data_IF_957176297596
#
_entry.id   IF_957176297596
#
_cell.length_a   1.000
_cell.length_b   1.000
_cell.length_c   1.000
_cell.angle_alpha   90.00
_cell.angle_beta   90.00
_cell.angle_gamma   90.00
#
_symmetry.space_group_name_H-M   'P 1'
#
loop_
_entity.id
_entity.type
_entity.pdbx_description
1 polymer ?
#
# COMPACT_ATOMS: atom_id res chain seq x y z
N UNK A 1 -9.38 37.38 27.52
CA UNK A 1 -9.91 35.80 27.40
C UNK A 1 -9.69 35.71 25.96
N UNK A 2 -8.49 36.02 25.42
CA UNK A 2 -9.10 35.87 23.94
C UNK A 2 -7.07 34.81 23.54
N UNK A 3 -6.02 34.89 25.05
CA UNK A 3 -4.96 34.26 24.27
C UNK A 3 -4.81 32.68 23.95
N UNK A 4 -5.78 31.93 24.80
CA UNK A 4 -5.71 30.21 24.72
C UNK A 4 -6.13 29.67 22.99
N UNK A 5 -7.03 30.66 22.68
CA UNK A 5 -7.99 30.12 21.50
C UNK A 5 -6.48 30.26 19.87
N UNK A 6 -5.92 31.66 20.00
CA UNK A 6 -4.62 31.45 18.65
C UNK A 6 -3.40 30.44 18.89
N UNK A 7 -3.08 29.77 20.38
CA UNK A 7 -2.65 28.77 20.64
C UNK A 7 -3.07 26.81 19.91
N UNK A 8 -4.20 27.12 20.18
CA UNK A 8 -4.33 25.57 19.75
C UNK A 8 -4.70 25.97 18.58
N UNK A 9 -5.16 26.51 17.42
CA UNK A 9 -5.13 26.31 16.01
C UNK A 9 -3.66 26.30 15.19
N UNK A 10 -2.81 27.13 16.10
CA UNK A 10 -1.19 26.93 15.62
C UNK A 10 -0.61 25.51 15.92
N UNK A 11 -0.91 24.16 17.04
CA UNK A 11 -1.19 23.70 17.43
C UNK A 11 -1.76 21.98 17.23
N UNK A 12 -3.42 22.86 16.82
CA UNK A 12 -3.84 22.15 15.67
C UNK A 12 -3.50 22.02 14.03
N UNK A 13 -2.72 23.13 13.65
CA UNK A 13 -1.63 22.89 12.03
C UNK A 13 -0.77 21.72 12.48
N UNK A 14 -0.22 21.98 13.30
CA UNK A 14 1.43 21.36 13.06
C UNK A 14 0.82 20.15 13.72
N UNK A 15 0.23 19.63 14.32
CA UNK A 15 -0.64 18.42 14.48
C UNK A 15 -0.71 17.81 12.98
N UNK A 16 -1.58 18.72 12.28
CA UNK A 16 -2.41 17.63 10.88
C UNK A 16 -1.14 18.18 10.36
N UNK A 17 0.03 19.15 10.11
CA UNK A 17 1.66 18.65 9.65
C UNK A 17 2.29 17.17 10.03
N UNK A 18 2.23 17.26 10.88
CA UNK A 18 3.17 15.94 11.54
C UNK A 18 2.13 14.63 11.23
N UNK A 19 0.84 14.80 11.66
CA UNK A 19 0.04 13.32 10.91
C UNK A 19 0.22 13.48 8.96
N UNK A 20 0.19 14.12 8.02
CA UNK A 20 0.39 14.46 7.07
C UNK A 20 1.81 13.86 6.66
N UNK A 21 3.11 13.69 7.62
CA UNK A 21 4.02 13.79 7.47
C UNK A 21 4.30 12.17 7.72
N UNK A 22 3.79 11.88 8.57
CA UNK A 22 3.20 10.46 9.21
C UNK A 22 2.50 9.62 8.11
N UNK A 23 1.95 10.40 7.15
CA UNK A 23 0.93 9.57 6.43
C UNK A 23 1.64 8.89 5.29
N UNK A 24 2.67 9.59 4.85
CA UNK A 24 3.41 9.14 3.78
C UNK A 24 4.92 8.68 4.14
N UNK A 25 4.92 7.22 3.45
CA UNK A 25 6.39 6.48 3.70
C UNK A 25 7.49 6.88 2.51
N UNK A 26 8.47 8.16 3.00
CA UNK A 26 9.17 8.30 2.07
C UNK A 26 10.70 7.40 1.41
N UNK A 27 10.56 6.72 2.26
CA UNK A 27 11.60 5.47 1.88
C UNK A 27 11.32 4.73 0.72
N UNK A 28 9.49 4.36 0.55
CA UNK A 28 9.11 3.12 -0.55
C UNK A 28 8.18 4.74 -1.49
N UNK A 29 8.08 5.84 -1.22
CA UNK A 29 7.63 6.54 -1.86
C UNK A 29 5.57 6.16 -2.00
N UNK A 30 5.42 6.11 -1.18
CA UNK A 30 3.98 5.50 -0.78
C UNK A 30 3.14 5.84 0.58
N UNK A 31 1.80 5.50 0.83
CA UNK A 31 1.00 5.63 1.99
C UNK A 31 1.40 4.92 2.74
N UNK A 32 1.60 5.42 4.19
CA UNK A 32 1.55 3.95 4.98
C UNK A 32 -0.07 3.94 5.56
N UNK A 33 -0.01 2.45 6.03
CA UNK A 33 -1.11 2.02 6.55
C UNK A 33 -2.38 2.89 7.33
N UNK A 34 -1.58 3.83 8.23
CA UNK A 34 -2.77 4.36 8.62
C UNK A 34 -3.02 5.67 7.62
N UNK A 35 -2.73 5.67 6.88
CA UNK A 35 -3.31 6.99 6.11
C UNK A 35 -4.17 6.26 5.14
N UNK A 36 -3.60 4.84 4.49
CA UNK A 36 -4.63 4.08 3.69
C UNK A 36 -5.88 4.18 4.26
N UNK A 37 -5.83 3.52 5.50
CA UNK A 37 -7.04 3.12 6.58
C UNK A 37 -8.17 4.42 6.80
N UNK A 38 -7.28 5.39 6.74
CA UNK A 38 -8.25 6.84 6.69
C UNK A 38 -8.55 7.20 5.17
N UNK A 39 -7.95 6.61 4.46
CA UNK A 39 -8.64 7.21 3.17
C UNK A 39 -10.06 5.78 2.98
N UNK A 40 -9.89 4.32 2.84
CA UNK A 40 -11.04 3.63 3.22
C UNK A 40 -12.08 3.89 4.35
N UNK A 41 -11.86 5.05 5.58
CA UNK A 41 -13.01 5.06 6.47
C UNK A 41 -13.63 6.02 5.88
N UNK A 42 -13.19 6.93 4.68
CA UNK A 42 -14.13 8.02 4.52
C UNK A 42 -14.88 7.87 3.18
N UNK A 43 -14.84 6.34 2.58
CA UNK A 43 -15.27 5.93 1.61
C UNK A 43 -16.86 5.78 1.63
N UNK A 44 -17.11 6.45 0.10
CA UNK A 44 -19.12 5.77 0.25
C UNK A 44 -18.79 4.35 0.07
N UNK A 45 -20.39 3.78 0.33
CA UNK A 45 -20.35 2.27 0.01
C UNK A 45 -20.62 2.10 -1.62
N UNK A 46 -19.89 1.07 -1.89
CA UNK A 46 -19.50 0.95 -3.48
C UNK A 46 -19.10 -0.81 -3.03
N UNK A 47 -18.16 -1.06 -3.94
CA UNK A 47 -17.80 -2.35 -4.51
C UNK A 47 -16.26 -1.91 -5.11
N UNK A 48 -15.20 -1.88 -4.44
CA UNK A 48 -14.11 -1.58 -4.75
C UNK A 48 -13.54 -2.55 -5.38
N UNK A 49 -11.96 -2.61 -6.22
CA UNK A 49 -10.86 -3.67 -5.82
C UNK A 49 -9.77 -3.31 -5.39
N UNK A 50 -9.05 -4.39 -4.96
CA UNK A 50 -8.37 -4.32 -3.95
C UNK A 50 -7.49 -5.42 -3.82
N UNK A 51 -5.87 -4.96 -3.73
CA UNK A 51 -4.62 -5.78 -3.95
C UNK A 51 -3.86 -5.91 -2.80
N UNK A 52 -3.32 -7.02 -2.55
CA UNK A 52 -2.73 -7.50 -1.80
C UNK A 52 -0.99 -7.74 -2.44
N UNK A 53 -0.11 -7.27 -2.17
CA UNK A 53 1.00 -7.39 -2.54
C UNK A 53 2.17 -8.05 -1.38
N UNK A 54 2.95 -9.31 -1.58
CA UNK A 54 4.32 -9.36 -0.68
C UNK A 54 5.12 -9.70 -1.63
N UNK A 55 6.02 -8.99 -1.52
CA UNK A 55 7.43 -8.48 -1.99
C UNK A 55 8.17 -9.75 -1.46
N UNK A 56 9.05 -10.58 -2.69
CA UNK A 56 9.78 -11.84 -2.47
C UNK A 56 11.08 -11.31 -1.85
N UNK A 57 11.60 -11.90 -1.15
CA UNK A 57 13.19 -11.77 -0.31
C UNK A 57 13.66 -10.85 -0.33
N UNK A 58 12.89 -9.32 0.43
CA UNK A 58 13.26 -8.39 0.69
C UNK A 58 14.50 -8.46 1.89
N UNK A 59 14.45 -9.13 2.68
CA UNK A 59 15.45 -9.35 4.13
C UNK A 59 16.83 -10.00 3.30
N UNK A 60 16.88 -10.41 2.46
CA UNK A 60 18.24 -11.42 1.33
C UNK A 60 18.44 -10.26 0.89
N UNK A 61 17.27 -9.51 0.02
CA UNK A 61 18.24 -7.89 -0.42
C UNK A 61 18.49 -7.34 0.08
N UNK A 62 18.36 -6.77 1.25
CA UNK A 62 18.90 -5.96 2.33
C UNK A 62 20.18 -6.21 2.72
N UNK A 63 20.47 -7.78 3.05
CA UNK A 63 21.62 -7.98 3.66
C UNK A 63 22.80 -8.15 2.16
N UNK A 64 22.44 -8.16 1.13
CA UNK A 64 22.96 -8.31 -0.37
C UNK A 64 23.68 -6.71 -0.54
N UNK A 65 22.60 -6.07 -0.81
CA UNK A 65 22.44 -4.73 -1.40
C UNK A 65 22.64 -3.54 -0.82
N UNK A 66 21.78 -3.64 0.66
CA UNK A 66 21.60 -2.09 1.53
C UNK A 66 20.29 -1.89 1.38
N UNK A 67 19.53 -1.75 2.49
CA UNK A 67 18.34 -1.18 2.96
C UNK A 67 18.31 0.25 1.58
N UNK A 68 19.32 0.90 1.09
CA UNK A 68 19.17 2.13 0.11
C UNK A 68 18.56 1.55 -1.20
N UNK A 69 19.24 0.81 -1.42
CA UNK A 69 19.03 0.21 -2.74
C UNK A 69 17.94 -0.93 -3.16
N UNK A 70 17.74 -1.30 -1.94
CA UNK A 70 16.17 -1.99 -1.62
C UNK A 70 15.05 -0.67 -1.81
N UNK A 71 15.04 0.36 -1.28
CA UNK A 71 14.67 1.23 -1.17
C UNK A 71 13.88 1.60 -2.35
N UNK A 72 15.26 2.12 -3.01
CA UNK A 72 14.70 2.44 -4.28
C UNK A 72 14.52 1.53 -5.43
N UNK A 73 14.84 0.40 -5.33
CA UNK A 73 14.05 -0.15 -6.40
C UNK A 73 12.51 -0.71 -6.24
N UNK A 74 12.16 -0.81 -5.16
CA UNK A 74 10.61 -0.91 -4.39
C UNK A 74 9.99 0.07 -5.00
N UNK A 75 11.01 1.61 -4.85
CA UNK A 75 10.53 3.02 -5.18
C UNK A 75 9.85 3.16 -7.01
N UNK A 76 11.26 2.63 -7.50
CA UNK A 76 11.17 2.49 -9.13
C UNK A 76 9.98 1.49 -9.16
N UNK A 77 9.40 0.52 -8.87
CA UNK A 77 8.67 -0.72 -9.11
C UNK A 77 7.21 -0.30 -9.20
N UNK A 78 7.28 0.50 -8.29
CA UNK A 78 5.71 1.03 -7.76
C UNK A 78 5.66 2.14 -8.40
N UNK A 79 6.58 2.96 -9.47
CA UNK A 79 6.77 3.95 -10.07
C UNK A 79 5.70 4.27 -11.53
N UNK A 80 5.28 3.00 -11.73
CA UNK A 80 4.48 2.48 -12.67
C UNK A 80 2.94 4.05 -12.60
N UNK A 81 2.65 4.29 -13.78
CA UNK A 81 1.68 5.53 -13.77
C UNK A 81 0.36 4.82 -12.94
N UNK A 82 -0.22 5.24 -11.74
CA UNK A 82 -1.47 5.02 -11.33
C UNK A 82 -2.31 6.31 -11.44
N UNK A 83 -4.00 5.94 -11.74
CA UNK A 83 -4.94 6.77 -11.53
C UNK A 83 -4.70 7.67 -9.84
N UNK A 84 -5.06 9.01 -10.18
CA UNK A 84 -5.24 10.27 -9.05
C UNK A 84 -5.66 9.57 -8.54
N UNK A 85 -6.95 8.52 -8.04
CA UNK A 85 -7.44 7.91 -7.19
C UNK A 85 -7.25 6.71 -6.63
N UNK A 86 -6.47 5.77 -7.05
CA UNK A 86 -5.97 4.87 -6.90
C UNK A 86 -4.97 5.08 -5.99
N UNK A 87 -5.18 4.17 -4.48
CA UNK A 87 -4.27 4.52 -3.73
C UNK A 87 -3.75 2.94 -3.33
N UNK A 88 -1.84 3.68 -2.88
CA UNK A 88 -1.05 2.47 -2.74
C UNK A 88 -0.48 3.06 -1.55
N UNK A 89 -0.28 1.59 -0.84
CA UNK A 89 0.07 2.10 0.70
C UNK A 89 1.12 0.41 1.35
N UNK A 90 1.70 1.09 1.94
CA UNK A 90 2.27 -0.17 2.91
C UNK A 90 1.70 -0.82 3.99
N UNK A 91 1.83 -1.93 3.95
CA UNK A 91 0.88 -2.72 5.05
C UNK A 91 1.36 -2.82 6.37
N UNK A 92 1.70 -4.35 7.23
CA UNK A 92 2.51 -4.31 8.20
C UNK A 92 4.05 -4.62 8.26
N UNK A 93 4.17 -5.08 7.24
CA UNK A 93 5.93 -5.58 7.62
C UNK A 93 6.48 -4.66 6.25
N UNK A 94 7.60 -4.47 6.04
CA UNK A 94 8.61 -3.97 4.76
C UNK A 94 8.19 -4.21 3.69
N UNK A 95 7.71 -5.49 3.38
CA UNK A 95 7.30 -6.07 2.38
C UNK A 95 6.18 -6.64 1.81
N UNK A 96 5.36 -5.76 2.74
CA UNK A 96 3.90 -6.15 2.11
C UNK A 96 3.29 -4.34 1.49
N UNK A 97 2.36 -4.50 0.66
CA UNK A 97 1.81 -3.40 0.04
C UNK A 97 0.28 -3.50 0.01
N UNK A 98 -0.14 -2.73 -0.31
CA UNK A 98 -1.90 -2.83 -0.25
C UNK A 98 -2.04 -1.77 -1.67
N UNK A 99 -2.85 -2.47 -2.78
CA UNK A 99 -3.77 -1.40 -3.44
C UNK A 99 -4.94 -1.39 -3.77
N UNK A 100 -5.15 0.02 -3.45
CA UNK A 100 -6.84 0.40 -4.05
C UNK A 100 -6.90 0.81 -5.07
N UNK A 101 -7.70 0.64 -6.35
CA UNK A 101 -8.11 0.24 -7.44
C UNK A 101 -9.63 1.08 -7.55
N UNK A 102 -9.14 2.14 -8.23
CA UNK A 102 -10.52 2.92 -8.85
C UNK A 102 -10.91 2.68 -10.12
N UNK A 103 -10.80 1.08 -10.28
CA UNK A 103 -11.04 0.95 -11.36
C UNK A 103 -11.81 -0.61 -11.10
N UNK A 104 -12.50 -1.40 -12.74
CA UNK A 104 -12.54 -2.79 -12.53
C UNK A 104 -12.09 -3.66 -12.04
N UNK A 105 -12.21 -4.88 -12.45
CA UNK A 105 -11.61 -6.20 -12.24
C UNK A 105 -10.11 -5.87 -13.60
N UNK A 106 -10.67 -5.72 -14.65
CA UNK A 106 -9.88 -5.78 -15.79
C UNK A 106 -8.97 -4.75 -15.69
N UNK A 107 -8.66 -3.46 -15.63
CA UNK A 107 -8.36 -2.32 -14.61
C UNK A 107 -7.25 -2.89 -13.50
N UNK A 108 -7.96 -3.02 -12.87
CA UNK A 108 -7.08 -4.14 -11.26
C UNK A 108 -5.98 -4.73 -11.89
N UNK A 109 -6.37 -5.99 -12.89
CA UNK A 109 -5.23 -6.94 -12.99
C UNK A 109 -4.41 -6.05 -14.02
N UNK A 110 -4.16 -5.74 -15.10
CA UNK A 110 -3.45 -4.99 -15.60
C UNK A 110 -2.56 -4.20 -15.10
N UNK A 111 -3.22 -3.84 -14.05
CA UNK A 111 -2.22 -2.65 -13.31
C UNK A 111 -0.77 -3.22 -12.56
N UNK A 112 -1.72 -4.70 -11.88
CA UNK A 112 -1.03 -5.90 -11.19
C UNK A 112 0.15 -6.85 -12.22
N UNK A 113 -0.29 -6.47 -13.74
CA UNK A 113 1.05 -6.97 -14.54
C UNK A 113 1.81 -6.25 -15.04
N UNK A 114 1.51 -4.89 -14.95
CA UNK A 114 2.34 -3.51 -14.79
C UNK A 114 3.40 -3.64 -13.95
N UNK A 115 3.26 -3.91 -12.73
CA UNK A 115 3.93 -4.20 -11.84
C UNK A 115 4.98 -5.40 -11.05
N UNK A 116 4.06 -6.48 -12.11
CA UNK A 116 4.98 -7.69 -12.70
C UNK A 116 6.21 -7.52 -13.19
N UNK A 117 5.84 -6.76 -14.68
CA UNK A 117 7.32 -6.40 -15.32
C UNK A 117 7.68 -4.71 -14.63
N UNK A 118 7.53 -4.32 -14.19
CA UNK A 118 8.83 -3.19 -13.29
C UNK A 118 8.94 -3.93 -12.56
N UNK A 119 8.92 -4.99 -11.73
CA UNK A 119 9.43 -5.59 -10.34
C UNK A 119 10.53 -6.39 -11.28
N UNK A 120 10.22 -7.09 -12.16
CA UNK A 120 10.71 -8.10 -13.04
C UNK A 120 12.38 -6.90 -13.64
N UNK A 121 12.13 -5.96 -13.99
CA UNK A 121 13.10 -4.98 -14.58
C UNK A 121 14.09 -4.45 -13.19
N UNK A 122 13.89 -4.41 -12.44
CA UNK A 122 14.52 -3.97 -11.48
C UNK A 122 15.11 -5.40 -10.02
N UNK A 123 15.20 -6.30 -10.72
CA UNK A 123 15.27 -7.82 -10.46
C UNK A 123 14.83 -8.63 -9.09
N UNK A 124 13.55 -7.52 -8.91
CA UNK A 124 12.40 -8.18 -7.88
C UNK A 124 11.08 -9.29 -8.50
N UNK A 125 10.75 -9.35 -7.19
CA UNK A 125 9.50 -10.47 -7.61
C UNK A 125 8.81 -10.09 -6.82
N UNK A 126 7.40 -11.00 -6.51
CA UNK A 126 6.39 -10.73 -5.74
C UNK A 126 5.57 -11.50 -5.98
N UNK A 127 4.63 -11.89 -4.50
CA UNK A 127 3.18 -12.44 -4.98
C UNK A 127 2.36 -11.05 -4.77
N UNK A 128 0.86 -11.35 -5.12
CA UNK A 128 -0.11 -10.39 -5.49
C UNK A 128 -1.48 -11.38 -5.50
N UNK A 129 -2.05 -10.82 -5.07
CA UNK A 129 -3.75 -11.83 -5.38
C UNK A 129 -4.61 -10.19 -5.00
N UNK A 130 -5.89 -10.44 -5.92
CA UNK A 130 -6.93 -9.17 -6.11
C UNK A 130 -8.07 -9.44 -5.63
N UNK A 131 -9.23 -8.72 -4.99
CA UNK A 131 -10.34 -8.80 -4.88
C UNK A 131 -10.89 -7.37 -4.43
N UNK A 132 -12.54 -8.32 -4.31
CA UNK A 132 -13.21 -7.08 -3.96
C UNK A 132 -13.71 -7.06 -2.40
N UNK A 133 -13.57 -5.62 -1.94
CA UNK A 133 -13.92 -4.56 -0.91
C UNK A 133 -15.58 -4.50 -1.33
N UNK A 134 -15.83 -4.91 -0.23
CA UNK A 134 -17.73 -4.28 -0.41
C UNK A 134 -18.05 -2.98 0.32
N UNK A 135 -17.42 -2.18 0.26
CA UNK A 135 -17.53 -0.65 1.73
C UNK A 135 -18.75 -0.73 2.34
N UNK A 136 -18.71 -0.93 3.51
CA UNK A 136 -19.79 -1.01 4.90
C UNK A 136 -20.03 -2.51 5.09
N UNK A 137 -20.08 -3.47 4.22
CA UNK A 137 -20.10 -4.70 4.71
C UNK A 137 -18.79 -5.34 5.78
N UNK A 138 -17.84 -5.11 5.21
CA UNK A 138 -16.78 -5.72 5.31
C UNK A 138 -15.81 -4.49 5.86
N UNK A 139 -15.27 -4.80 6.66
CA UNK A 139 -13.36 -3.91 7.28
C UNK A 139 -12.64 -4.26 6.08
N UNK A 140 -11.92 -3.17 5.48
CA UNK A 140 -10.87 -3.22 5.04
C UNK A 140 -9.66 -4.07 5.61
N UNK A 141 -9.63 -4.21 6.78
CA UNK A 141 -8.55 -5.12 7.18
C UNK A 141 -9.04 -6.53 6.57
N UNK A 142 -10.21 -6.78 6.88
CA UNK A 142 -10.55 -8.38 7.01
C UNK A 142 -10.50 -8.90 5.59
N UNK A 143 -10.84 -7.68 4.47
CA UNK A 143 -10.80 -8.14 3.04
C UNK A 143 -8.93 -7.83 3.00
N UNK A 144 -8.43 -7.29 3.47
CA UNK A 144 -6.74 -7.55 2.83
C UNK A 144 -6.36 -8.72 3.72
N UNK A 145 -6.70 -9.41 5.02
CA UNK A 145 -6.17 -10.49 5.69
C UNK A 145 -6.61 -11.30 4.77
N UNK A 146 -8.07 -11.88 3.97
CA UNK A 146 -8.50 -12.59 3.46
C UNK A 146 -7.29 -12.74 1.87
N UNK A 147 -7.13 -11.65 1.44
CA UNK A 147 -5.91 -12.09 0.20
C UNK A 147 -4.20 -12.14 0.52
N UNK A 148 -3.93 -11.47 1.97
CA UNK A 148 -3.51 -12.01 2.82
C UNK A 148 -2.97 -13.98 2.70
N UNK A 149 -3.59 -14.33 3.82
CA UNK A 149 -4.11 -15.63 3.47
C UNK A 149 -3.94 -16.34 2.22
N UNK A 150 -4.42 -15.94 1.20
CA UNK A 150 -4.17 -16.24 -0.14
C UNK A 150 -3.19 -16.46 -0.85
N UNK A 151 -2.38 -15.28 -0.73
CA UNK A 151 -0.77 -14.90 -0.58
C UNK A 151 0.29 -16.11 0.01
N UNK A 152 -0.54 -16.40 1.14
CA UNK A 152 0.50 -17.23 1.98
C UNK A 152 0.29 -18.49 1.71
N UNK A 153 -0.68 -18.77 0.74
CA UNK A 153 -1.27 -20.32 0.38
C UNK A 153 -0.62 -20.80 -0.49
N UNK A 154 -0.36 -19.50 -1.75
CA UNK A 154 0.50 -19.66 -3.39
C UNK A 154 1.84 -20.03 -2.60
N UNK A 155 1.81 -19.16 -2.07
CA UNK A 155 3.90 -18.98 -1.91
C UNK A 155 4.06 -20.52 -1.14
N UNK A 156 3.14 -21.04 -0.16
CA UNK A 156 3.79 -22.46 0.69
C UNK A 156 3.35 -23.33 -0.63
N UNK A 157 2.67 -23.34 -1.04
CA UNK A 157 2.06 -24.20 -2.47
C UNK A 157 3.47 -24.25 -3.52
N UNK A 158 3.90 -23.04 -4.00
CA UNK A 158 5.15 -22.85 -4.67
C UNK A 158 6.50 -23.43 -4.12
N UNK A 159 6.76 -23.57 -3.02
CA UNK A 159 7.61 -23.72 -2.06
C UNK A 159 7.64 -25.28 -1.77
N UNK A 160 7.14 -26.16 -2.50
CA UNK A 160 7.09 -27.75 -2.34
C UNK A 160 7.07 -27.93 -3.57
#
# INVERSE_FOLDING_TARGET
>A
MVSRFFGLDSEIQDLRRQVRELSWDSSFGMWTRNAFLQFCHVMPRDVRWIAFIDMNKIHEFNEELGYTEVDRRIKETFSVPFRRSDVVARWYSGDEMVILFDADEEGARRKIEQLVESAAEQGMTFYAEQGQWEVGKVTIEDAVDELADKVAKQKKEMAR
#
